data_IF_989977187257
#
_entry.id   IF_989977187257
#
_cell.length_a   1.000
_cell.length_b   1.000
_cell.length_c   1.000
_cell.angle_alpha   90.00
_cell.angle_beta   90.00
_cell.angle_gamma   90.00
#
_symmetry.space_group_name_H-M   'P 1'
#
loop_
_entity.id
_entity.type
_entity.pdbx_description
1 polymer ?
#
# COMPACT_ATOMS: atom_id res chain seq x y z
N UNK A 1 63.47 -6.09 -3.78
CA UNK A 1 63.73 -5.12 -2.94
C UNK A 1 62.74 -4.57 -2.78
N UNK A 2 62.16 -4.89 -1.45
CA UNK A 2 60.30 -4.41 -1.38
C UNK A 2 60.40 -2.98 -0.83
N UNK A 3 59.50 -2.08 -1.97
CA UNK A 3 59.34 -0.77 -1.63
C UNK A 3 58.78 -0.45 -0.34
N UNK A 4 58.47 0.44 0.86
CA UNK A 4 58.13 0.42 1.82
C UNK A 4 56.50 0.74 1.70
N UNK A 5 55.54 0.38 2.11
CA UNK A 5 54.24 -0.01 2.47
C UNK A 5 53.66 1.46 2.11
N UNK A 6 54.49 2.59 2.45
CA UNK A 6 54.10 4.34 2.99
C UNK A 6 53.96 4.63 1.24
N UNK A 7 54.77 4.08 0.50
CA UNK A 7 54.67 4.59 -0.80
C UNK A 7 53.38 4.74 -1.78
N UNK A 8 52.83 3.50 -1.40
CA UNK A 8 51.45 3.30 -1.96
C UNK A 8 50.43 3.95 -1.81
N UNK A 9 50.41 4.75 -0.19
CA UNK A 9 49.07 5.48 0.10
C UNK A 9 49.67 7.01 -0.20
N UNK A 10 50.85 7.29 -0.48
CA UNK A 10 51.50 8.54 -0.59
C UNK A 10 50.85 8.47 -2.43
N UNK A 11 50.90 7.54 -3.19
CA UNK A 11 51.14 7.58 -4.46
C UNK A 11 49.35 7.62 -4.50
N UNK A 12 48.75 6.95 -3.75
CA UNK A 12 47.04 6.85 -4.39
C UNK A 12 46.25 8.09 -3.64
N UNK A 13 47.04 8.35 -2.60
CA UNK A 13 46.38 10.21 -2.27
C UNK A 13 47.16 11.53 -3.03
N UNK A 14 48.08 11.00 -3.81
CA UNK A 14 48.23 11.94 -4.98
C UNK A 14 47.38 11.48 -6.07
N UNK A 15 47.11 10.71 -6.27
CA UNK A 15 45.89 10.72 -7.56
C UNK A 15 45.02 11.16 -6.85
N UNK A 16 44.30 10.79 -5.75
CA UNK A 16 42.97 11.96 -5.58
C UNK A 16 42.92 13.10 -5.32
N UNK A 17 44.04 13.44 -5.56
CA UNK A 17 44.36 14.91 -5.91
C UNK A 17 44.31 15.20 -7.18
N UNK A 18 44.98 14.16 -7.58
CA UNK A 18 45.10 14.79 -9.62
C UNK A 18 43.62 14.63 -10.42
N UNK A 19 42.91 13.38 -9.52
CA UNK A 19 41.34 13.92 -10.11
C UNK A 19 40.56 14.74 -10.24
N UNK A 20 40.40 15.32 -8.60
CA UNK A 20 40.13 16.58 -8.03
C UNK A 20 40.11 17.91 -9.10
N UNK A 21 41.27 17.99 -9.59
CA UNK A 21 41.86 19.31 -9.73
C UNK A 21 41.81 19.54 -11.43
N UNK A 22 41.43 18.38 -12.16
CA UNK A 22 40.90 18.93 -13.70
C UNK A 22 39.45 18.25 -14.39
N UNK A 23 38.52 18.83 -14.53
CA UNK A 23 36.96 18.47 -14.50
C UNK A 23 36.51 18.36 -15.64
N UNK A 24 35.34 18.18 -15.43
CA UNK A 24 34.52 17.26 -16.45
C UNK A 24 33.65 16.20 -15.54
N UNK A 25 31.95 16.68 -16.40
CA UNK A 25 31.25 15.74 -16.05
C UNK A 25 31.14 14.07 -15.79
N UNK A 26 32.38 13.52 -16.48
CA UNK A 26 32.45 12.11 -16.14
C UNK A 26 33.38 11.97 -14.54
N UNK A 27 33.97 12.78 -14.06
CA UNK A 27 34.63 12.21 -12.88
C UNK A 27 33.63 12.11 -11.68
N UNK A 28 32.38 13.45 -11.43
CA UNK A 28 31.09 12.54 -10.64
C UNK A 28 30.65 11.43 -10.82
N UNK A 29 30.57 10.73 -12.07
CA UNK A 29 29.91 9.70 -12.70
C UNK A 29 30.56 8.41 -11.97
N UNK A 30 31.94 8.45 -12.35
CA UNK A 30 33.27 7.57 -12.08
C UNK A 30 33.17 7.38 -10.36
N UNK A 31 32.96 8.79 -9.95
CA UNK A 31 33.15 8.79 -8.09
C UNK A 31 32.32 8.06 -7.37
N UNK A 32 30.85 8.23 -8.36
CA UNK A 32 29.40 7.84 -7.80
C UNK A 32 29.55 6.31 -8.10
N UNK A 33 30.13 5.70 -8.71
CA UNK A 33 30.08 4.60 -9.44
C UNK A 33 30.97 3.46 -8.58
N UNK A 34 32.08 4.03 -8.03
CA UNK A 34 33.35 3.49 -7.28
C UNK A 34 33.12 3.76 -5.80
N UNK A 35 31.65 4.45 -5.01
CA UNK A 35 31.35 4.87 -3.87
C UNK A 35 30.45 3.78 -3.63
N UNK A 36 29.58 3.36 -4.82
CA UNK A 36 28.42 2.30 -4.78
C UNK A 36 29.21 0.72 -5.03
N UNK A 37 29.90 0.55 -5.87
CA UNK A 37 30.31 -0.24 -5.27
C UNK A 37 31.02 -0.91 -4.27
N UNK A 38 31.81 0.18 -3.50
CA UNK A 38 32.54 -0.07 -2.08
C UNK A 38 31.14 -0.20 -1.19
N UNK A 39 30.30 0.69 -0.91
CA UNK A 39 29.35 0.29 -0.29
C UNK A 39 28.55 -1.08 -0.61
N UNK A 40 28.76 -1.45 -1.60
CA UNK A 40 27.50 -2.60 -1.80
C UNK A 40 28.82 -4.12 -1.52
N UNK A 41 30.29 -3.63 -2.01
CA UNK A 41 31.44 -4.16 -1.08
C UNK A 41 31.29 -4.47 0.40
N UNK A 42 31.10 -3.58 1.19
CA UNK A 42 31.19 -3.15 2.62
C UNK A 42 30.03 -3.74 3.06
N UNK A 43 28.79 -3.54 2.65
CA UNK A 43 27.53 -3.86 3.01
C UNK A 43 27.52 -5.76 2.66
N UNK A 44 28.07 -6.23 1.57
CA UNK A 44 28.04 -8.22 1.42
C UNK A 44 29.22 -8.64 2.54
N UNK A 45 30.16 -8.24 2.86
CA UNK A 45 31.15 -8.37 3.91
C UNK A 45 30.70 -7.62 5.45
N UNK A 46 29.37 -6.84 5.48
CA UNK A 46 29.06 -6.72 6.87
C UNK A 46 28.03 -7.99 7.21
N UNK A 47 27.37 -8.58 6.18
CA UNK A 47 26.42 -9.41 5.76
C UNK A 47 27.12 -11.06 6.49
N UNK A 48 28.11 -11.21 5.64
CA UNK A 48 28.95 -12.05 5.77
C UNK A 48 29.72 -11.92 7.58
N UNK A 49 29.73 -11.36 8.22
CA UNK A 49 30.38 -11.09 9.13
C UNK A 49 29.14 -11.03 10.49
N UNK A 50 27.69 -11.09 9.64
CA UNK A 50 26.42 -11.01 11.77
C UNK A 50 26.92 -12.68 11.94
N UNK A 51 26.66 -12.91 13.11
CA UNK A 51 26.36 -14.64 13.22
C UNK A 51 24.93 -14.92 13.00
N UNK A 52 24.94 -16.07 12.13
CA UNK A 52 23.36 -16.44 11.74
C UNK A 52 23.03 -16.78 12.95
N UNK A 53 21.81 -16.16 13.36
CA UNK A 53 21.17 -16.63 14.35
C UNK A 53 20.45 -17.94 13.71
N UNK A 54 20.81 -18.63 14.54
CA UNK A 54 20.01 -20.33 14.18
C UNK A 54 18.27 -19.67 14.63
N UNK A 55 17.66 -19.17 14.22
CA UNK A 55 16.04 -18.67 14.88
C UNK A 55 15.65 -20.61 14.89
N UNK A 56 15.25 -20.86 15.90
CA UNK A 56 14.76 -22.22 16.30
C UNK A 56 13.17 -22.32 15.88
N UNK A 57 12.73 -21.40 14.57
CA UNK A 57 11.84 -22.05 13.69
C UNK A 57 12.45 -21.75 12.34
N UNK A 58 11.98 -22.91 11.63
CA UNK A 58 11.74 -22.33 10.24
C UNK A 58 10.97 -21.52 9.50
N UNK A 59 11.66 -20.63 8.45
CA UNK A 59 10.80 -19.68 7.99
C UNK A 59 9.58 -20.36 7.08
N UNK A 60 9.97 -21.80 6.85
CA UNK A 60 8.67 -22.62 6.61
C UNK A 60 7.69 -22.99 7.16
N UNK A 61 7.90 -23.09 9.00
CA UNK A 61 6.96 -23.42 9.89
C UNK A 61 6.05 -21.82 10.34
N UNK A 62 6.57 -20.86 9.83
CA UNK A 62 5.96 -19.37 10.28
C UNK A 62 5.15 -19.62 8.81
N UNK A 63 5.91 -19.80 8.04
CA UNK A 63 4.72 -19.50 6.82
C UNK A 63 3.86 -20.16 6.23
N UNK A 64 3.84 -21.64 7.20
CA UNK A 64 2.81 -22.43 7.13
C UNK A 64 1.37 -21.99 7.99
N UNK A 65 1.97 -21.47 9.23
CA UNK A 65 0.98 -21.22 10.11
C UNK A 65 0.25 -20.21 9.71
N UNK A 66 0.76 -19.05 8.77
CA UNK A 66 0.27 -17.50 8.71
C UNK A 66 -0.45 -18.26 6.98
N UNK A 67 -0.38 -19.35 6.26
CA UNK A 67 -1.09 -20.03 5.31
C UNK A 67 -2.36 -20.35 5.89
N UNK A 68 -2.00 -21.34 7.44
CA UNK A 68 -3.20 -22.17 7.35
C UNK A 68 -4.22 -21.48 8.14
N UNK A 69 -3.96 -20.11 8.94
CA UNK A 69 -4.81 -18.99 9.29
C UNK A 69 -5.54 -18.25 8.32
N UNK A 70 -5.26 -17.99 7.42
CA UNK A 70 -5.81 -17.43 6.10
C UNK A 70 -6.64 -18.51 5.27
N UNK A 71 -6.58 -19.63 5.47
CA UNK A 71 -7.17 -20.56 5.27
C UNK A 71 -8.40 -20.96 6.19
N UNK A 72 -8.29 -20.70 7.21
CA UNK A 72 -9.39 -20.64 8.51
C UNK A 72 -9.78 -19.45 8.18
N UNK A 73 -9.71 -18.24 7.79
CA UNK A 73 -10.24 -17.35 7.73
C UNK A 73 -11.02 -17.07 6.15
N UNK A 74 -10.71 -17.54 5.41
CA UNK A 74 -11.07 -17.96 4.48
C UNK A 74 -12.42 -18.63 4.43
N UNK A 75 -12.32 -20.32 5.32
CA UNK A 75 -13.31 -21.25 5.35
C UNK A 75 -14.48 -20.12 6.00
N UNK A 76 -14.20 -19.29 7.26
CA UNK A 76 -15.16 -19.12 7.97
C UNK A 76 -15.86 -18.43 7.14
N UNK A 77 -15.34 -17.07 5.76
CA UNK A 77 -16.11 -16.36 5.30
C UNK A 77 -16.84 -16.81 4.19
N UNK A 78 -16.22 -18.53 3.59
CA UNK A 78 -17.13 -19.00 2.38
C UNK A 78 -17.79 -19.40 2.83
N UNK A 79 -18.43 -19.55 4.36
CA UNK A 79 -19.35 -20.51 4.85
C UNK A 79 -20.77 -19.30 4.68
N UNK A 80 -20.43 -18.12 4.60
CA UNK A 80 -21.34 -17.23 4.57
C UNK A 80 -21.58 -16.41 3.21
N UNK A 81 -20.98 -16.71 2.35
CA UNK A 81 -20.62 -16.37 1.02
C UNK A 81 -21.56 -17.53 0.19
N UNK A 82 -22.30 -16.74 -0.87
CA UNK A 82 -23.44 -17.42 -2.11
C UNK A 82 -22.14 -17.44 -2.84
N UNK A 83 -22.30 -18.74 -3.54
CA UNK A 83 -21.80 -19.18 -4.98
C UNK A 83 -23.26 -19.51 -5.82
N UNK A 84 -22.64 -19.09 -7.17
CA UNK A 84 -23.53 -19.34 -8.33
C UNK A 84 -23.04 -20.96 -8.75
N UNK A 85 -23.05 -22.30 -8.64
CA UNK A 85 -23.17 -23.52 -9.31
C UNK A 85 -23.94 -23.82 -10.75
N UNK A 86 -24.27 -22.83 -11.31
CA UNK A 86 -24.82 -22.82 -12.56
C UNK A 86 -24.33 -22.57 -13.44
N UNK A 87 -23.99 -23.55 -14.98
CA UNK A 87 -23.05 -23.46 -16.16
C UNK A 87 -24.24 -22.14 -17.31
N UNK A 88 -25.07 -21.70 -16.47
CA UNK A 88 -25.46 -20.24 -17.49
C UNK A 88 -25.22 -19.60 -17.86
N UNK A 89 -24.73 -19.22 -19.44
CA UNK A 89 -23.84 -18.14 -19.00
C UNK A 89 -25.40 -17.10 -19.69
N UNK A 90 -25.60 -15.84 -18.64
CA UNK A 90 -26.30 -14.86 -18.49
C UNK A 90 -26.20 -14.02 -19.69
N UNK A 91 -27.18 -13.33 -19.81
CA UNK A 91 -26.98 -12.19 -20.60
C UNK A 91 -26.91 -10.73 -19.76
N UNK A 92 -25.78 -9.61 -20.03
CA UNK A 92 -25.65 -8.66 -19.43
C UNK A 92 -26.88 -7.97 -18.90
N UNK A 93 -28.10 -8.14 -19.19
CA UNK A 93 -29.42 -7.87 -18.83
C UNK A 93 -30.29 -8.36 -17.75
N UNK A 94 -29.61 -10.19 -17.89
CA UNK A 94 -29.91 -11.07 -16.78
C UNK A 94 -29.24 -10.41 -15.39
N UNK A 95 -27.71 -10.63 -15.24
CA UNK A 95 -26.73 -10.11 -14.77
C UNK A 95 -27.34 -8.77 -13.62
N UNK A 96 -27.29 -7.60 -14.59
CA UNK A 96 -28.06 -6.87 -14.21
C UNK A 96 -29.62 -6.78 -13.41
N UNK A 97 -30.76 -7.30 -13.92
CA UNK A 97 -31.79 -7.81 -13.14
C UNK A 97 -31.38 -8.64 -11.79
N UNK A 98 -30.33 -9.32 -11.96
CA UNK A 98 -30.22 -10.26 -10.95
C UNK A 98 -29.50 -9.32 -9.56
N UNK A 99 -28.52 -8.61 -10.02
CA UNK A 99 -27.42 -8.26 -9.06
C UNK A 99 -27.84 -6.35 -8.65
N UNK A 100 -28.71 -5.80 -9.58
CA UNK A 100 -28.28 -3.99 -9.43
C UNK A 100 -28.78 -4.04 -7.18
N UNK A 101 -29.91 -4.91 -7.15
CA UNK A 101 -30.52 -4.41 -5.52
C UNK A 101 -29.26 -5.20 -5.05
N UNK A 102 -27.95 -5.52 -4.99
CA UNK A 102 -26.85 -5.74 -4.46
C UNK A 102 -25.60 -5.34 -4.23
N UNK A 103 -25.93 -4.16 -5.25
CA UNK A 103 -25.22 -3.09 -5.32
C UNK A 103 -25.28 -1.78 -4.66
N UNK A 104 -24.74 -1.39 -3.80
CA UNK A 104 -25.27 -0.32 -3.19
C UNK A 104 -24.57 0.86 -3.51
N UNK A 105 -24.95 2.36 -3.36
CA UNK A 105 -24.22 3.43 -3.10
C UNK A 105 -23.46 3.86 -2.04
N UNK A 106 -22.25 4.58 -1.57
CA UNK A 106 -21.63 4.77 -0.62
C UNK A 106 -21.38 6.20 -0.80
N UNK A 107 -21.67 7.22 0.43
CA UNK A 107 -21.83 8.58 0.88
C UNK A 107 -20.44 7.95 1.59
N UNK A 108 -19.75 9.35 1.44
CA UNK A 108 -18.81 9.82 3.05
C UNK A 108 -18.50 11.16 3.19
N UNK A 109 -18.91 11.29 4.22
CA UNK A 109 -18.82 12.73 4.65
C UNK A 109 -17.37 13.28 5.61
N UNK A 110 -16.62 13.57 4.62
CA UNK A 110 -15.17 13.44 5.49
C UNK A 110 -14.63 14.61 5.96
N UNK A 111 -13.31 14.45 6.69
CA UNK A 111 -12.47 15.51 6.72
C UNK A 111 -10.99 15.77 6.50
N UNK A 112 -10.28 16.26 6.09
CA UNK A 112 -9.05 16.44 5.42
C UNK A 112 -8.43 17.78 5.81
N UNK A 113 -6.88 17.59 6.55
CA UNK A 113 -6.47 18.81 6.76
C UNK A 113 -4.98 19.26 5.90
N UNK A 114 -5.09 20.96 5.12
CA UNK A 114 -4.48 20.63 4.53
C UNK A 114 -2.81 21.04 5.08
N UNK A 115 -1.97 21.55 4.02
CA UNK A 115 -0.52 21.90 4.27
C UNK A 115 -0.52 23.44 5.56
N UNK A 116 -1.54 23.81 5.75
CA UNK A 116 -1.32 24.78 6.68
C UNK A 116 -2.31 24.85 8.05
N UNK A 117 -2.20 23.23 8.30
CA UNK A 117 -3.32 22.96 9.49
C UNK A 117 -4.80 23.12 9.53
N UNK A 118 -5.38 23.76 8.33
CA UNK A 118 -6.86 24.18 8.43
C UNK A 118 -7.74 22.95 8.18
N UNK A 119 -8.06 22.26 8.94
CA UNK A 119 -9.59 21.48 8.63
C UNK A 119 -10.84 21.72 7.86
N UNK A 120 -10.64 20.78 6.52
CA UNK A 120 -11.87 21.13 5.38
C UNK A 120 -12.47 20.50 5.47
N UNK A 121 -14.00 20.35 4.93
CA UNK A 121 -14.91 18.72 4.84
C UNK A 121 -14.76 18.32 3.31
N UNK A 122 -15.08 16.86 3.26
CA UNK A 122 -14.87 16.49 2.17
C UNK A 122 -15.88 15.90 1.92
N UNK A 123 -16.59 15.35 0.76
CA UNK A 123 -17.65 14.83 0.55
C UNK A 123 -17.22 13.72 -0.92
N UNK A 124 -17.63 12.44 -0.72
CA UNK A 124 -17.55 11.90 -1.96
C UNK A 124 -18.41 10.58 -1.89
N UNK A 125 -17.99 9.79 -3.29
CA UNK A 125 -19.33 9.05 -3.22
C UNK A 125 -18.72 7.90 -3.70
N UNK A 126 -19.14 6.58 -4.08
CA UNK A 126 -18.56 5.48 -4.81
C UNK A 126 -19.62 4.30 -4.51
N UNK A 127 -19.39 3.19 -5.13
CA UNK A 127 -20.08 2.26 -4.98
C UNK A 127 -19.64 0.85 -3.83
N UNK A 128 -20.24 0.01 -3.57
CA UNK A 128 -19.85 -1.38 -2.48
C UNK A 128 -20.47 -2.33 -3.75
N UNK A 129 -20.92 -3.64 -2.59
CA UNK A 129 -21.55 -4.45 -2.76
C UNK A 129 -21.50 -5.30 -1.62
N UNK A 130 -23.30 -5.98 -1.28
CA UNK A 130 -23.37 -6.85 -0.69
C UNK A 130 -22.80 -8.63 -0.59
N UNK A 131 -22.27 -8.92 0.57
CA UNK A 131 -21.62 -10.37 0.33
C UNK A 131 -22.25 -10.94 1.32
N UNK A 132 -22.78 -10.75 2.43
CA UNK A 132 -23.61 -11.54 3.58
C UNK A 132 -25.49 -10.76 3.35
N UNK A 133 -25.92 -11.61 4.04
CA UNK A 133 -27.58 -11.34 3.66
C UNK A 133 -27.66 -10.31 5.07
N UNK A 134 -26.57 -10.16 6.09
CA UNK A 134 -26.71 -10.00 7.36
C UNK A 134 -25.99 -8.28 7.22
N UNK A 135 -25.42 -8.13 6.02
CA UNK A 135 -25.09 -6.42 5.21
C UNK A 135 -23.63 -5.84 5.89
N UNK A 136 -22.74 -7.06 5.86
CA UNK A 136 -21.46 -6.59 5.45
C UNK A 136 -21.45 -6.52 3.72
N UNK A 137 -20.70 -5.45 3.53
CA UNK A 137 -20.14 -4.64 2.46
C UNK A 137 -19.13 -4.40 1.62
N UNK A 138 -18.10 -4.81 0.59
CA UNK A 138 -17.37 -4.42 0.11
C UNK A 138 -17.40 -3.50 -0.86
N UNK A 139 -16.10 -2.63 -0.41
CA UNK A 139 -15.82 -1.46 -1.39
C UNK A 139 -14.56 -1.01 -1.12
N UNK A 140 -13.70 0.48 -2.12
CA UNK A 140 -12.07 0.35 -2.16
C UNK A 140 -12.07 1.59 -0.66
N UNK A 141 -10.93 1.50 -0.12
CA UNK A 141 -10.39 2.14 0.68
C UNK A 141 -10.56 3.51 0.47
N UNK A 142 -10.18 3.96 -0.65
CA UNK A 142 -10.14 5.44 -1.39
C UNK A 142 -11.98 5.95 -1.50
N UNK A 143 -12.83 4.93 -1.30
CA UNK A 143 -14.24 5.58 -1.05
C UNK A 143 -14.64 6.11 0.46
N UNK A 144 -13.90 5.53 1.03
CA UNK A 144 -14.46 5.62 2.65
C UNK A 144 -12.92 6.63 3.39
N UNK A 145 -11.71 6.53 2.86
CA UNK A 145 -10.82 7.99 3.18
C UNK A 145 -11.36 8.76 3.87
N UNK A 146 -10.77 8.81 4.99
CA UNK A 146 -10.81 9.93 6.27
C UNK A 146 -12.57 10.35 6.46
N UNK A 147 -13.00 8.86 6.39
CA UNK A 147 -14.78 9.22 7.04
C UNK A 147 -14.47 9.86 8.13
N UNK A 148 -15.55 10.61 8.56
CA UNK A 148 -16.06 10.81 9.52
C UNK A 148 -17.71 9.90 9.62
N UNK A 149 -18.59 10.41 8.44
CA UNK A 149 -19.68 9.49 8.42
C UNK A 149 -19.63 8.87 7.20
N UNK A 150 -20.12 7.49 7.03
CA UNK A 150 -20.12 6.87 5.97
C UNK A 150 -21.87 6.66 6.01
N UNK A 151 -22.33 6.87 4.55
CA UNK A 151 -23.77 6.27 4.51
C UNK A 151 -24.02 5.59 3.26
N UNK A 152 -24.46 4.18 3.28
CA UNK A 152 -25.16 3.58 2.30
C UNK A 152 -26.58 3.35 2.16
N UNK A 153 -26.47 3.63 0.52
CA UNK A 153 -28.18 4.04 0.16
C UNK A 153 -28.21 2.35 -0.92
N UNK A 154 -29.19 1.59 -0.49
CA UNK A 154 -29.85 0.80 -1.25
C UNK A 154 -30.01 0.95 -2.49
N UNK A 155 -30.54 -0.16 -3.36
CA UNK A 155 -31.26 0.04 -4.60
C UNK A 155 -32.58 0.81 -3.98
N UNK A 156 -33.33 0.30 -2.94
CA UNK A 156 -34.86 0.86 -2.75
C UNK A 156 -34.86 2.21 -1.91
N UNK A 157 -33.95 2.95 -2.14
CA UNK A 157 -33.23 3.87 -2.06
C UNK A 157 -33.29 3.91 -0.04
N UNK A 158 -33.35 2.81 0.30
CA UNK A 158 -33.28 3.08 2.24
C UNK A 158 -31.83 2.93 2.64
N UNK A 159 -31.46 4.27 3.57
CA UNK A 159 -30.14 4.62 3.64
C UNK A 159 -30.16 4.24 5.26
N UNK A 160 -28.80 3.70 5.60
CA UNK A 160 -28.11 3.12 6.61
C UNK A 160 -26.29 3.94 6.84
N UNK A 161 -26.58 4.19 8.21
CA UNK A 161 -25.24 4.05 8.99
C UNK A 161 -24.48 3.37 8.48
N UNK A 162 -23.32 2.92 8.15
CA UNK A 162 -22.43 2.26 8.22
C UNK A 162 -20.92 1.84 8.91
N UNK A 163 -20.54 1.45 9.37
CA UNK A 163 -19.46 0.95 10.62
C UNK A 163 -17.97 0.66 9.66
N UNK A 164 -17.14 0.61 9.92
CA UNK A 164 -16.10 0.04 9.05
C UNK A 164 -15.16 -0.75 9.60
N UNK A 165 -15.60 -1.79 9.43
CA UNK A 165 -14.58 -2.70 10.21
C UNK A 165 -13.70 -3.40 9.87
N UNK A 166 -13.05 -2.72 8.83
CA UNK A 166 -11.71 -2.92 8.53
C UNK A 166 -11.27 -2.51 7.43
N UNK A 167 -9.97 -1.63 7.23
CA UNK A 167 -9.40 -1.80 5.43
C UNK A 167 -7.68 -1.88 5.32
N UNK A 168 -7.54 -2.11 4.15
CA UNK A 168 -6.71 -2.44 3.34
C UNK A 168 -5.77 -1.65 2.88
N UNK A 169 -5.39 0.32 2.88
CA UNK A 169 -5.27 0.99 1.95
C UNK A 169 -4.18 0.80 0.94
N UNK A 170 -3.21 -0.62 1.27
CA UNK A 170 -2.34 -0.74 0.25
C UNK A 170 -2.70 -1.47 -0.87
N UNK A 171 -3.96 -2.11 -0.94
CA UNK A 171 -4.79 -2.86 -1.62
C UNK A 171 -5.89 -2.12 -2.39
N UNK A 172 -6.00 -1.10 -1.36
CA UNK A 172 -7.54 -0.31 -1.84
C UNK A 172 -8.59 -1.34 -1.66
N UNK A 173 -8.86 -1.79 -0.26
CA UNK A 173 -9.69 -2.58 -0.42
C UNK A 173 -10.37 -2.20 1.26
N UNK A 174 -12.04 -1.90 1.17
CA UNK A 174 -12.57 -2.04 3.22
C UNK A 174 -13.44 -2.73 2.88
N UNK A 175 -13.85 -3.24 4.18
CA UNK A 175 -15.03 -4.31 4.59
C UNK A 175 -15.99 -3.13 5.79
N UNK A 176 -17.14 -2.81 4.92
CA UNK A 176 -17.98 -2.08 5.92
C UNK A 176 -19.45 -2.74 6.68
N UNK A 177 -19.97 -2.33 7.08
CA UNK A 177 -21.47 -3.13 7.99
C UNK A 177 -22.34 -2.01 7.78
N UNK A 178 -23.62 -2.58 7.46
CA UNK A 178 -24.93 -2.05 7.97
C UNK A 178 -25.68 -2.58 8.71
N UNK A 179 -26.52 -2.33 9.54
CA UNK A 179 -27.39 -2.46 10.45
C UNK A 179 -28.81 -3.33 9.86
N UNK A 180 -28.96 -4.45 8.55
CA UNK A 180 -29.96 -4.82 7.67
C UNK A 180 -29.76 -6.08 8.22
N UNK A 181 -31.53 -6.49 7.59
CA UNK A 181 -31.57 -7.75 7.20
C UNK A 181 -32.17 -8.46 6.03
N UNK A 182 -32.33 -9.65 5.30
CA UNK A 182 -32.74 -10.37 5.09
C UNK A 182 -32.44 -9.60 3.02
N UNK A 183 -30.64 -9.28 3.11
CA UNK A 183 -30.29 -8.49 2.22
C UNK A 183 -30.06 -9.66 1.04
N UNK A 184 -30.03 -9.53 -0.03
CA UNK A 184 -29.30 -9.83 -1.08
C UNK A 184 -28.10 -10.37 -1.37
N UNK A 185 -27.01 -11.33 -1.01
CA UNK A 185 -25.88 -11.14 -1.43
C UNK A 185 -25.77 -11.39 -2.56
N UNK A 186 -24.85 -11.04 -3.06
CA UNK A 186 -23.51 -11.32 -4.72
C UNK A 186 -23.11 -12.84 -4.39
N UNK A 187 -22.81 -13.03 -5.94
CA UNK A 187 -22.35 -14.39 -5.43
C UNK A 187 -20.79 -14.23 -6.33
N UNK A 188 -19.89 -14.65 -5.77
CA UNK A 188 -18.20 -14.74 -5.75
C UNK A 188 -17.92 -15.83 -6.35
N UNK A 189 -17.31 -15.36 -7.31
CA UNK A 189 -16.26 -16.22 -8.48
C UNK A 189 -15.27 -16.58 -7.74
N UNK A 190 -14.47 -16.90 -8.85
CA UNK A 190 -12.67 -17.64 -9.19
C UNK A 190 -12.01 -16.22 -10.23
N UNK A 191 -11.36 -15.20 -9.40
CA UNK A 191 -10.42 -14.66 -10.88
C UNK A 191 -9.44 -15.17 -11.20
N UNK A 192 -9.13 -16.35 -10.97
CA UNK A 192 -7.93 -17.02 -11.40
C UNK A 192 -8.22 -18.06 -12.48
N UNK A 193 -9.46 -18.33 -13.08
CA UNK A 193 -10.12 -18.88 -14.07
C UNK A 193 -10.26 -17.98 -15.18
N UNK A 194 -10.35 -16.52 -15.10
CA UNK A 194 -10.83 -16.06 -16.17
C UNK A 194 -9.37 -15.63 -17.07
N UNK A 195 -10.15 -15.22 -18.48
CA UNK A 195 -9.51 -15.42 -19.62
C UNK A 195 -9.60 -13.96 -20.30
N UNK A 196 -8.54 -13.11 -20.90
CA UNK A 196 -8.31 -12.53 -21.87
C UNK A 196 -9.65 -12.61 -22.92
N UNK A 197 -10.39 -11.38 -23.55
CA UNK A 197 -11.59 -11.54 -24.09
C UNK A 197 -12.61 -12.37 -23.20
N UNK A 198 -12.31 -12.38 -22.13
CA UNK A 198 -14.45 -12.90 -21.31
C UNK A 198 -14.96 -11.56 -21.14
N UNK A 199 -16.46 -11.46 -21.62
CA UNK A 199 -17.42 -10.76 -21.37
C UNK A 199 -17.85 -10.21 -19.97
N UNK A 200 -17.40 -9.26 -19.48
CA UNK A 200 -17.77 -8.52 -18.22
C UNK A 200 -18.18 -7.55 -17.96
N UNK A 201 -19.08 -7.40 -16.94
CA UNK A 201 -20.00 -6.00 -16.29
C UNK A 201 -20.11 -6.07 -15.09
N UNK A 202 -19.84 -4.06 -15.49
CA UNK A 202 -19.81 -3.22 -14.06
C UNK A 202 -21.32 -2.87 -13.59
N UNK A 203 -21.61 -3.11 -12.31
CA UNK A 203 -22.16 -2.48 -11.72
C UNK A 203 -22.27 -1.57 -10.63
N UNK A 204 -22.54 -0.36 -10.99
CA UNK A 204 -22.11 0.86 -9.81
C UNK A 204 -23.35 1.80 -9.65
N UNK A 205 -23.48 2.28 -8.55
CA UNK A 205 -24.14 2.90 -7.84
C UNK A 205 -24.36 4.45 -7.35
N UNK A 206 -23.41 5.24 -8.20
CA UNK A 206 -22.62 6.70 -7.29
C UNK A 206 -24.73 7.11 -7.39
N UNK A 207 -24.58 8.14 -6.01
CA UNK A 207 -25.27 8.80 -5.27
C UNK A 207 -25.86 9.80 -6.84
N UNK A 208 -26.75 10.30 -6.73
CA UNK A 208 -27.17 10.97 -7.62
C UNK A 208 -27.98 10.87 -9.07
N UNK A 209 -27.77 11.12 -10.18
CA UNK A 209 -28.30 11.57 -11.51
C UNK A 209 -28.37 10.12 -12.27
N UNK A 210 -26.98 9.51 -11.76
CA UNK A 210 -26.13 8.23 -12.48
C UNK A 210 -26.71 6.83 -11.74
N UNK A 211 -27.29 6.88 -10.62
CA UNK A 211 -27.42 6.22 -9.43
C UNK A 211 -27.94 4.38 -10.61
N UNK A 212 -27.31 3.25 -10.08
CA UNK A 212 -27.76 1.60 -10.65
C UNK A 212 -27.37 1.64 -12.27
N UNK A 213 -26.27 2.42 -12.56
CA UNK A 213 -25.10 2.19 -14.12
C UNK A 213 -24.75 0.54 -14.20
N UNK A 214 -25.33 0.32 -15.38
CA UNK A 214 -24.44 -1.07 -16.18
C UNK A 214 -23.06 -0.23 -16.83
N UNK A 215 -22.24 -0.95 -17.22
CA UNK A 215 -21.27 -0.70 -18.22
C UNK A 215 -20.55 -2.34 -18.60
N UNK A 216 -20.82 -2.20 -19.95
CA UNK A 216 -20.46 -3.55 -20.27
C UNK A 216 -18.69 -3.88 -21.05
N UNK A 217 -17.95 -4.80 -21.24
CA UNK A 217 -16.62 -4.58 -21.53
C UNK A 217 -16.64 -6.19 -21.66
N UNK A 218 -15.07 -6.27 -21.58
CA UNK A 218 -14.06 -7.56 -21.62
C UNK A 218 -13.15 -7.33 -21.08
N UNK A 219 -12.56 -8.32 -20.39
CA UNK A 219 -11.10 -8.33 -19.59
C UNK A 219 -10.11 -8.50 -20.53
N UNK A 220 -9.48 -6.95 -20.59
CA UNK A 220 -8.20 -6.65 -21.44
C UNK A 220 -6.98 -7.08 -21.44
N UNK A 221 -6.95 -7.35 -19.84
CA UNK A 221 -5.71 -7.78 -19.30
C UNK A 221 -5.72 -8.34 -17.96
N UNK A 222 -4.88 -9.15 -17.68
CA UNK A 222 -4.61 -9.57 -16.14
C UNK A 222 -3.61 -9.47 -15.90
N UNK A 223 -3.34 -9.42 -14.29
CA UNK A 223 -2.26 -9.16 -13.60
C UNK A 223 -1.15 -8.17 -13.85
N UNK A 224 -1.97 -7.03 -13.99
CA UNK A 224 -1.47 -5.70 -14.20
C UNK A 224 -0.84 -4.82 -12.57
N UNK A 225 0.54 -4.63 -12.86
CA UNK A 225 0.30 -3.88 -11.88
C UNK A 225 0.56 -2.36 -11.99
N UNK A 226 -0.62 -2.03 -11.17
CA UNK A 226 -0.44 -0.33 -11.48
C UNK A 226 -0.04 0.12 -10.28
N UNK A 227 0.59 1.15 -10.47
CA UNK A 227 1.32 1.79 -9.34
C UNK A 227 0.69 3.98 -10.43
N UNK A 228 0.57 5.11 -9.43
CA UNK A 228 -0.26 5.55 -9.90
C UNK A 228 -0.07 6.63 -8.45
N UNK A 229 0.54 6.49 -7.28
CA UNK A 229 -0.01 7.11 -5.77
C UNK A 229 1.40 6.40 -5.50
N UNK A 230 2.39 6.02 -6.22
CA UNK A 230 3.65 4.92 -5.07
C UNK A 230 3.23 3.58 -4.95
N UNK A 231 1.99 2.83 -4.66
CA UNK A 231 1.67 1.95 -4.09
C UNK A 231 1.21 0.85 -5.11
N UNK A 232 2.43 0.16 -5.84
CA UNK A 232 1.85 -0.60 -6.90
C UNK A 232 0.37 -1.42 -6.58
N UNK A 233 -0.76 -2.11 -7.27
CA UNK A 233 -1.72 -2.71 -6.86
C UNK A 233 -1.56 -3.85 -7.93
N UNK A 234 -1.82 -4.92 -8.00
CA UNK A 234 -1.99 -5.72 -8.92
C UNK A 234 -3.55 -6.05 -9.42
N UNK A 235 -4.10 -5.47 -10.52
CA UNK A 235 -5.16 -5.11 -11.52
C UNK A 235 -5.40 -6.46 -12.08
N UNK A 236 -6.87 -6.81 -12.34
CA UNK A 236 -7.22 -6.70 -13.72
C UNK A 236 -7.67 -5.39 -14.70
N UNK A 237 -7.08 -5.44 -15.98
CA UNK A 237 -7.57 -4.61 -17.28
C UNK A 237 -8.75 -5.20 -17.80
N UNK A 238 -9.59 -3.70 -17.72
CA UNK A 238 -11.02 -4.11 -18.42
C UNK A 238 -11.51 -2.81 -19.73
N UNK A 239 -12.35 -2.97 -20.50
CA UNK A 239 -12.40 -1.72 -21.16
C UNK A 239 -14.02 -1.32 -21.21
N UNK A 240 -14.41 -1.89 -19.70
CA UNK A 240 -15.57 -1.61 -19.07
C UNK A 240 -15.40 -0.24 -18.66
N UNK A 241 -16.76 0.61 -19.10
CA UNK A 241 -16.40 2.34 -18.37
C UNK A 241 -16.45 2.07 -16.76
N UNK A 242 -15.35 2.55 -16.90
CA UNK A 242 -14.94 2.61 -15.05
C UNK A 242 -14.77 4.23 -14.92
N UNK A 243 -15.55 4.81 -14.00
CA UNK A 243 -15.57 6.17 -13.51
C UNK A 243 -15.82 6.19 -11.87
N UNK A 244 -15.20 7.69 -11.35
CA UNK A 244 -15.80 7.86 -9.89
C UNK A 244 -16.93 6.40 -9.66
N UNK A 245 -17.61 6.96 -10.03
CA UNK A 245 -19.73 6.51 -9.53
C UNK A 245 -19.44 4.58 -9.40
N UNK A 246 -18.65 4.02 -10.20
CA UNK A 246 -18.35 2.48 -10.06
C UNK A 246 -17.61 2.04 -9.22
N UNK A 247 -16.82 3.25 -8.50
CA UNK A 247 -15.47 2.70 -7.76
C UNK A 247 -16.20 1.88 -6.85
N UNK A 248 -15.34 0.55 -6.29
CA UNK A 248 -15.96 0.05 -4.73
C UNK A 248 -16.84 -1.35 -5.46
N UNK A 249 -17.43 -0.87 -6.55
CA UNK A 249 -19.07 -1.83 -7.18
C UNK A 249 -18.47 -2.92 -8.30
N UNK A 250 -19.21 -3.46 -8.11
CA UNK A 250 -18.67 -5.45 -8.31
C UNK A 250 -18.39 -5.06 -10.16
N UNK A 251 -17.64 -6.13 -10.74
CA UNK A 251 -17.17 -6.78 -11.47
C UNK A 251 -17.96 -7.73 -12.03
N UNK A 252 -19.16 -8.56 -12.92
CA UNK A 252 -19.63 -9.46 -12.76
C UNK A 252 -18.78 -10.46 -14.21
N UNK A 253 -18.65 -11.75 -14.22
CA UNK A 253 -19.00 -12.85 -15.19
C UNK A 253 -19.82 -12.65 -15.35
N UNK A 254 -20.43 -13.67 -16.58
CA UNK A 254 -21.75 -13.93 -17.27
C UNK A 254 -22.59 -15.09 -16.41
N UNK A 255 -21.67 -15.33 -15.77
CA UNK A 255 -22.23 -16.47 -14.80
C UNK A 255 -22.97 -15.65 -13.69
N UNK A 256 -22.55 -14.77 -13.66
CA UNK A 256 -23.45 -13.99 -12.41
C UNK A 256 -22.46 -13.81 -10.95
N UNK A 257 -21.29 -14.06 -11.14
CA UNK A 257 -20.40 -14.20 -9.95
C UNK A 257 -19.37 -12.89 -10.24
N UNK A 258 -19.21 -12.08 -8.76
CA UNK A 258 -18.20 -10.57 -8.89
C UNK A 258 -16.50 -11.73 -8.66
N UNK A 259 -16.21 -10.94 -10.22
CA UNK A 259 -14.71 -11.56 -10.31
C UNK A 259 -13.62 -10.56 -10.27
N UNK A 260 -14.21 -9.05 -9.49
CA UNK A 260 -13.24 -8.17 -9.45
C UNK A 260 -13.84 -6.93 -8.68
N UNK A 261 -13.14 -6.24 -8.13
CA UNK A 261 -13.80 -4.85 -7.38
C UNK A 261 -13.70 -3.75 -8.70
N UNK A 262 -14.11 -3.18 -9.09
CA UNK A 262 -13.97 -1.82 -10.46
C UNK A 262 -13.11 -1.04 -9.32
N UNK A 263 -11.82 0.28 -9.71
CA UNK A 263 -11.53 0.78 -9.16
C UNK A 263 -11.06 2.04 -10.19
N UNK A 264 -11.95 3.13 -9.94
CA UNK A 264 -11.88 4.52 -10.28
C UNK A 264 -10.25 5.14 -10.55
N UNK A 265 -9.73 5.34 -9.03
CA UNK A 265 -8.07 5.55 -8.34
C UNK A 265 -7.76 5.86 -9.65
N UNK A 266 -7.35 4.59 -10.29
CA UNK A 266 -6.39 5.39 -11.61
C UNK A 266 -6.62 5.57 -12.68
N UNK A 267 -7.24 6.40 -13.36
CA UNK A 267 -8.25 6.96 -14.22
C UNK A 267 -6.99 8.24 -14.24
N UNK A 268 -6.21 8.57 -15.51
CA UNK A 268 -6.09 9.82 -15.98
C UNK A 268 -6.54 10.56 -17.13
N UNK A 269 -6.51 11.30 -17.32
CA UNK A 269 -7.18 12.66 -18.43
C UNK A 269 -7.15 12.18 -19.96
N UNK A 270 -6.72 11.44 -20.10
CA UNK A 270 -6.44 11.10 -21.30
C UNK A 270 -6.31 9.55 -22.28
N UNK A 271 -7.09 8.74 -21.24
CA UNK A 271 -7.38 7.03 -22.00
C UNK A 271 -8.59 6.86 -21.80
N UNK A 272 -9.56 7.16 -22.90
CA UNK A 272 -10.68 6.69 -23.34
C UNK A 272 -10.36 4.65 -23.27
N UNK A 273 -11.27 4.28 -22.64
CA UNK A 273 -11.49 2.60 -22.98
C UNK A 273 -10.17 1.98 -21.87
N UNK A 274 -9.83 2.52 -20.84
CA UNK A 274 -8.87 1.40 -19.87
C UNK A 274 -9.40 1.80 -18.73
N UNK A 275 -10.12 0.37 -18.14
CA UNK A 275 -10.70 0.76 -16.44
C UNK A 275 -9.66 -0.18 -15.85
N UNK A 276 -9.92 -0.56 -14.42
CA UNK A 276 -9.24 -1.49 -14.00
C UNK A 276 -10.07 -2.33 -12.76
N UNK A 277 -10.10 -3.42 -12.16
CA UNK A 277 -10.47 -4.32 -10.87
C UNK A 277 -9.26 -4.89 -10.27
N UNK A 278 -9.88 -5.11 -8.99
CA UNK A 278 -8.83 -5.62 -8.35
C UNK A 278 -9.52 -7.14 -8.52
N UNK A 279 -8.33 -7.98 -8.47
CA UNK A 279 -8.90 -9.41 -8.81
C UNK A 279 -9.60 -9.62 -7.40
N UNK A 280 -10.76 -10.60 -7.28
CA UNK A 280 -11.95 -10.92 -6.46
C UNK A 280 -11.44 -11.77 -5.74
N UNK A 281 -9.93 -12.60 -6.01
CA UNK A 281 -9.63 -13.76 -4.79
C UNK A 281 -8.36 -13.08 -4.17
N UNK A 282 -7.98 -11.98 -4.67
CA UNK A 282 -6.85 -10.94 -3.61
C UNK A 282 -7.88 -9.99 -3.02
N UNK A 283 -9.05 -9.54 -2.93
CA UNK A 283 -9.54 -9.10 -1.97
C UNK A 283 -10.01 -9.60 -0.79
N UNK A 284 -10.53 -10.77 -1.44
CA UNK A 284 -11.45 -11.77 0.02
C UNK A 284 -10.82 -12.33 0.62
N UNK A 285 -9.44 -12.47 0.41
CA UNK A 285 -8.39 -12.93 1.36
C UNK A 285 -8.15 -11.99 2.17
N UNK A 286 -7.72 -10.47 1.90
CA UNK A 286 -8.27 -9.20 2.91
C UNK A 286 -9.48 -9.32 3.35
N UNK A 287 -10.69 -9.23 2.83
CA UNK A 287 -11.63 -9.12 3.35
C UNK A 287 -11.57 -10.20 4.47
N UNK A 288 -11.19 -11.69 4.81
CA UNK A 288 -11.29 -12.61 5.64
C UNK A 288 -10.58 -12.25 6.58
N UNK A 289 -9.49 -11.68 6.96
CA UNK A 289 -9.09 -10.84 7.68
C UNK A 289 -9.66 -9.85 8.38
N UNK A 290 -10.12 -8.77 7.60
CA UNK A 290 -10.53 -7.95 7.66
C UNK A 290 -11.68 -8.05 8.85
N UNK A 291 -12.30 -9.16 8.39
CA UNK A 291 -14.07 -9.98 9.14
C UNK A 291 -13.55 -10.31 10.37
N UNK A 292 -12.62 -11.22 10.20
CA UNK A 292 -12.24 -12.34 11.65
C UNK A 292 -11.61 -11.78 12.37
N UNK A 293 -10.38 -10.63 12.19
CA UNK A 293 -9.52 -9.79 12.96
C UNK A 293 -9.83 -8.19 12.96
N UNK A 294 -10.47 -7.57 12.33
CA UNK A 294 -10.50 -6.27 12.04
C UNK A 294 -9.26 -5.25 11.42
N UNK A 295 -8.37 -6.42 10.86
CA UNK A 295 -7.38 -5.67 10.17
C UNK A 295 -6.57 -7.10 9.47
N UNK A 296 -5.45 -7.17 7.91
CA UNK A 296 -5.33 -7.54 7.78
C UNK A 296 -3.66 -8.37 8.03
N UNK A 297 -3.97 -9.46 8.65
CA UNK A 297 -2.78 -10.01 9.38
C UNK A 297 -1.79 -10.27 8.71
N UNK A 298 -0.35 -10.32 9.69
CA UNK A 298 0.94 -10.26 9.15
C UNK A 298 1.77 -9.29 8.54
N UNK A 299 0.95 -8.28 8.15
CA UNK A 299 1.19 -6.47 7.31
C UNK A 299 2.65 -6.51 8.22
N UNK A 300 3.42 -6.35 7.88
CA UNK A 300 4.70 -5.70 8.09
C UNK A 300 4.48 -4.45 8.85
N UNK A 301 5.29 -3.78 9.92
CA UNK A 301 5.15 -2.94 10.35
C UNK A 301 6.24 -2.34 11.12
N UNK A 302 6.69 -0.89 11.01
CA UNK A 302 8.23 -0.61 11.04
C UNK A 302 8.04 0.01 12.36
N UNK A 303 6.64 1.14 12.17
CA UNK A 303 6.44 2.26 13.79
C UNK A 303 7.50 3.67 13.44
N UNK A 304 7.60 3.92 12.24
CA UNK A 304 7.84 5.01 11.88
C UNK A 304 6.95 6.26 11.09
N UNK A 305 6.77 7.28 11.56
CA UNK A 305 6.42 8.41 10.72
C UNK A 305 7.38 8.67 9.83
N UNK A 306 6.97 8.91 8.74
CA UNK A 306 7.91 9.29 7.47
C UNK A 306 7.29 10.35 6.53
N UNK A 307 8.21 11.66 6.35
CA UNK A 307 8.18 12.11 4.81
C UNK A 307 8.94 12.20 3.77
N UNK A 308 8.76 12.33 2.65
CA UNK A 308 9.64 13.12 1.46
C UNK A 308 10.58 13.82 1.77
N UNK A 309 12.05 13.40 1.75
CA UNK A 309 13.20 14.47 1.65
C UNK A 309 12.84 15.19 0.64
N UNK A 310 12.55 16.94 0.92
CA UNK A 310 12.71 17.45 -0.30
C UNK A 310 13.71 17.81 -1.09
N UNK A 311 13.88 17.87 -2.32
CA UNK A 311 15.44 17.54 -3.10
C UNK A 311 16.00 18.80 -2.86
N UNK A 312 15.26 19.96 -2.62
CA UNK A 312 16.12 21.71 -2.67
C UNK A 312 16.44 21.49 -1.57
N UNK A 313 15.83 21.60 -0.22
CA UNK A 313 16.04 21.32 0.68
C UNK A 313 17.69 19.83 1.07
N UNK A 314 17.39 18.95 0.91
CA UNK A 314 18.86 18.08 0.49
C UNK A 314 19.89 18.93 0.06
N UNK A 315 20.00 19.36 -1.64
CA UNK A 315 20.85 19.99 -1.39
C UNK A 315 21.52 21.18 -0.68
N UNK A 316 20.55 22.60 -0.35
CA UNK A 316 21.03 23.41 0.37
C UNK A 316 21.63 22.76 1.30
N UNK A 317 21.42 22.00 2.50
CA UNK A 317 21.94 21.36 3.37
C UNK A 317 22.62 20.09 3.10
N UNK A 318 22.97 19.75 1.88
CA UNK A 318 23.83 18.41 1.46
C UNK A 318 23.40 17.61 2.44
N UNK A 319 22.53 17.05 2.48
CA UNK A 319 22.04 15.80 2.72
C UNK A 319 21.84 15.09 1.79
N UNK A 320 21.60 13.72 2.12
CA UNK A 320 20.98 12.96 1.00
C UNK A 320 19.89 12.84 0.84
N UNK A 321 19.69 12.37 -0.31
CA UNK A 321 18.12 12.04 -1.51
C UNK A 321 17.33 10.99 -0.33
N UNK A 322 16.40 10.80 0.53
CA UNK A 322 15.18 9.86 0.62
C UNK A 322 14.33 10.25 1.73
N UNK A 323 13.86 9.36 2.57
CA UNK A 323 12.85 9.25 3.29
C UNK A 323 13.43 9.40 4.90
N UNK A 324 12.69 11.08 5.00
CA UNK A 324 12.92 11.19 6.31
C UNK A 324 11.82 10.78 7.58
N UNK A 325 12.50 10.82 9.11
CA UNK A 325 12.12 9.97 10.08
C UNK A 325 11.31 10.96 10.73
N UNK A 326 10.00 11.26 11.14
CA UNK A 326 9.27 12.27 11.50
C UNK A 326 9.48 11.63 13.39
N UNK A 327 9.43 10.66 12.86
CA UNK A 327 8.95 9.92 14.90
C UNK A 327 9.00 8.41 14.62
N UNK A 328 9.34 7.94 15.43
CA UNK A 328 9.39 7.09 15.68
C UNK A 328 8.99 6.18 16.94
N UNK A 329 8.05 5.25 16.47
CA UNK A 329 7.09 4.59 17.97
C UNK A 329 7.22 3.83 19.42
N UNK A 330 6.98 3.91 20.33
CA UNK A 330 8.18 3.61 21.48
C UNK A 330 7.39 1.92 21.40
N UNK A 331 8.48 1.29 21.99
CA UNK A 331 8.44 -0.06 21.65
C UNK A 331 8.39 -0.66 19.98
N UNK A 332 8.62 0.13 19.27
CA UNK A 332 8.43 -0.56 17.80
C UNK A 332 9.67 -0.89 17.51
N UNK A 333 9.94 -2.24 16.36
CA UNK A 333 10.86 -2.48 15.91
C UNK A 333 11.98 -1.56 14.89
N UNK A 334 11.57 -0.12 14.68
CA UNK A 334 12.43 0.75 14.84
C UNK A 334 13.26 1.40 15.58
N UNK A 335 12.17 1.67 17.05
CA UNK A 335 12.98 2.16 17.90
C UNK A 335 13.86 0.94 18.36
N UNK A 336 13.37 -0.04 18.19
CA UNK A 336 14.35 -1.58 19.28
C UNK A 336 15.73 -1.37 18.55
N UNK A 337 15.16 -1.25 16.53
CA UNK A 337 16.51 -1.14 16.09
C UNK A 337 17.76 0.13 16.42
N UNK A 338 17.22 0.77 16.78
CA UNK A 338 17.84 2.33 17.40
C UNK A 338 17.69 3.40 16.23
N UNK A 339 16.60 3.25 15.22
CA UNK A 339 15.85 4.58 14.86
C UNK A 339 15.86 5.51 15.45
N UNK A 340 15.35 6.92 15.21
CA UNK A 340 15.29 7.97 15.78
C UNK A 340 14.82 9.00 14.82
N UNK A 341 13.97 10.49 15.33
CA UNK A 341 13.42 11.23 14.96
C UNK A 341 15.04 12.01 14.23
N UNK A 342 14.94 12.56 13.11
CA UNK A 342 15.75 13.19 12.09
C UNK A 342 16.94 12.21 11.41
N UNK A 343 16.32 11.21 11.15
CA UNK A 343 17.00 10.30 10.31
C UNK A 343 16.56 10.12 9.10
N UNK A 344 17.44 9.67 8.13
CA UNK A 344 17.17 9.74 6.66
C UNK A 344 17.52 8.48 6.19
N UNK A 345 16.37 7.39 5.56
CA UNK A 345 16.22 6.42 5.12
C UNK A 345 16.44 6.27 3.92
N UNK A 346 17.69 5.70 3.48
CA UNK A 346 18.27 5.24 2.47
C UNK A 346 18.18 4.37 1.51
N UNK A 347 18.17 3.32 1.80
CA UNK A 347 17.73 1.88 1.77
C UNK A 347 17.41 0.68 2.60
N UNK A 348 16.19 -0.17 2.20
CA UNK A 348 16.18 -1.28 3.30
C UNK A 348 16.51 -2.55 2.61
N UNK A 349 17.26 -3.65 2.70
CA UNK A 349 17.33 -5.05 2.68
C UNK A 349 18.57 -4.25 1.54
N UNK A 350 18.40 -5.05 0.22
CA UNK A 350 18.89 -4.68 -0.83
C UNK A 350 18.51 -3.61 -2.28
N UNK A 351 17.55 -2.92 -1.67
CA UNK A 351 16.51 -1.50 -2.07
C UNK A 351 17.02 -0.41 -1.94
N UNK A 352 17.25 0.29 -2.94
CA UNK A 352 17.34 1.44 -2.54
C UNK A 352 15.69 2.59 -2.35
N UNK A 353 16.06 3.40 -1.54
CA UNK A 353 14.84 4.00 -1.09
C UNK A 353 14.92 5.65 -1.05
N UNK A 354 14.25 6.08 -2.35
CA UNK A 354 14.54 7.35 -2.62
C UNK A 354 13.08 8.10 -2.00
N UNK A 355 12.26 7.41 -2.21
CA UNK A 355 10.70 8.48 -1.85
C UNK A 355 9.76 7.37 -0.54
N UNK A 356 8.92 8.07 -0.37
CA UNK A 356 7.97 7.22 0.92
C UNK A 356 6.97 5.97 0.26
N UNK A 357 6.98 6.10 -1.38
CA UNK A 357 6.45 5.33 -2.50
C UNK A 357 7.08 4.20 -2.51
N UNK A 358 8.92 4.52 -2.68
CA UNK A 358 9.91 3.13 -2.27
C UNK A 358 9.61 2.34 -1.25
N UNK A 359 9.70 3.28 -0.24
CA UNK A 359 9.73 2.12 1.16
C UNK A 359 8.48 1.12 1.38
N UNK A 360 7.48 2.07 0.88
CA UNK A 360 6.03 1.26 1.02
C UNK A 360 6.33 0.29 -0.13
N UNK A 361 6.68 0.33 -1.15
CA UNK A 361 6.67 -0.63 -2.21
C UNK A 361 7.60 -1.74 -1.97
N UNK A 362 8.82 -1.48 -0.91
CA UNK A 362 9.73 -2.39 -0.88
C UNK A 362 8.99 -3.32 0.84
N UNK A 363 8.72 -2.30 1.44
CA UNK A 363 7.79 -3.49 3.15
C UNK A 363 7.33 -4.23 2.22
N UNK A 364 6.46 -4.23 0.75
CA UNK A 364 5.61 -5.48 1.00
C UNK A 364 6.50 -6.60 0.14
N UNK A 365 7.68 -6.62 0.60
CA UNK A 365 8.19 -7.56 0.48
C UNK A 365 8.60 -9.05 1.53
N UNK A 366 8.29 -7.95 2.77
CA UNK A 366 8.79 -8.67 3.80
C UNK A 366 7.20 -8.40 4.96
N UNK A 367 7.16 -9.75 5.59
CA UNK A 367 6.22 -10.24 6.91
C UNK A 367 6.48 -9.46 8.38
N UNK A 368 5.16 -9.18 8.82
CA UNK A 368 5.71 -9.35 10.13
C UNK A 368 6.63 -10.40 10.89
N UNK A 369 8.04 -10.08 11.71
CA UNK A 369 8.65 -10.67 12.24
C UNK A 369 9.60 -11.29 11.24
N UNK A 370 9.51 -10.56 9.82
CA UNK A 370 11.19 -10.53 9.24
C UNK A 370 12.09 -9.50 9.88
N UNK A 371 13.20 -10.10 9.35
CA UNK A 371 14.52 -8.92 9.55
C UNK A 371 15.08 -8.88 8.65
N UNK A 372 15.49 -7.78 8.29
CA UNK A 372 16.40 -7.09 7.38
C UNK A 372 17.20 -6.15 8.09
N UNK A 373 18.26 -5.53 6.84
CA UNK A 373 19.08 -4.69 6.94
C UNK A 373 18.45 -2.99 6.99
N UNK A 374 18.74 -2.30 7.78
CA UNK A 374 17.85 -0.77 7.05
C UNK A 374 19.41 0.13 7.23
N UNK A 375 19.33 1.45 5.81
CA UNK A 375 20.43 1.95 5.72
C UNK A 375 20.22 3.56 5.93
N UNK A 376 20.44 4.26 7.10
CA UNK A 376 19.73 5.62 7.35
C UNK A 376 21.00 6.33 7.29
N UNK A 377 21.19 7.88 7.23
CA UNK A 377 21.88 8.85 7.54
C UNK A 377 21.73 9.39 8.87
N UNK A 378 22.55 9.87 9.78
CA UNK A 378 22.29 10.66 11.16
C UNK A 378 23.37 11.19 10.95
N UNK A 379 23.56 12.43 11.94
CA UNK A 379 23.98 13.61 11.61
C UNK A 379 25.68 13.89 10.95
N UNK A 380 25.70 13.56 9.78
CA UNK A 380 26.71 12.84 8.81
C UNK A 380 27.32 12.32 7.95
N UNK A 381 26.65 10.76 8.74
CA UNK A 381 26.87 9.46 8.77
C UNK A 381 26.16 8.53 8.62
N UNK A 382 26.57 7.65 7.81
CA UNK A 382 25.54 6.29 7.53
C UNK A 382 25.83 5.47 8.71
N UNK A 383 24.56 4.96 8.55
CA UNK A 383 24.76 4.15 10.14
C UNK A 383 23.82 2.81 8.89
N UNK A 384 24.43 1.80 9.36
CA UNK A 384 23.44 0.32 8.73
C UNK A 384 23.09 -0.55 9.91
N UNK A 385 21.80 -0.31 10.01
CA UNK A 385 21.07 -1.08 10.96
C UNK A 385 20.18 -2.12 11.07
N UNK A 386 19.94 -3.11 11.88
CA UNK A 386 18.90 -4.53 11.78
C UNK A 386 17.78 -4.31 12.45
N UNK A 387 16.44 -4.14 11.57
CA UNK A 387 15.04 -4.00 11.83
C UNK A 387 14.74 -5.52 11.74
N UNK A 388 13.92 -5.75 12.44
CA UNK A 388 12.49 -6.90 12.79
C UNK A 388 11.57 -5.92 12.78
N UNK A 389 10.77 -6.58 11.51
CA UNK A 389 8.62 -6.18 11.84
C UNK A 389 7.99 -6.32 12.48
N UNK A 390 7.41 -5.58 12.96
CA UNK A 390 6.18 -5.82 14.06
C UNK A 390 4.63 -5.98 12.85
N UNK A 391 3.92 -6.48 13.72
CA UNK A 391 2.68 -6.58 13.19
C UNK A 391 1.86 -5.03 12.77
N UNK A 392 1.61 -5.12 11.66
CA UNK A 392 0.51 -3.49 11.95
C UNK A 392 -0.78 -4.11 13.08
N UNK A 393 -1.24 -3.08 13.49
CA UNK A 393 -2.67 -3.36 14.48
C UNK A 393 -3.26 -1.90 14.43
N UNK A 394 -4.52 -2.50 14.75
CA UNK A 394 -5.62 -1.62 14.81
C UNK A 394 -5.53 -0.34 15.63
N UNK A 395 -4.56 -0.46 17.01
CA UNK A 395 -4.29 0.20 17.91
C UNK A 395 -3.59 1.40 17.20
N UNK A 396 -2.91 1.15 16.66
CA UNK A 396 -1.80 1.98 15.84
C UNK A 396 -2.12 3.02 14.93
N UNK A 397 -3.52 2.94 14.32
CA UNK A 397 -3.93 3.34 13.40
C UNK A 397 -4.36 4.77 14.06
N UNK A 398 -5.31 4.87 15.83
CA UNK A 398 -5.53 6.23 16.19
C UNK A 398 -4.77 7.30 16.58
N UNK A 399 -3.45 6.97 16.53
CA UNK A 399 -2.34 7.81 16.14
C UNK A 399 -2.53 9.00 15.20
N UNK A 400 -3.03 8.35 14.27
CA UNK A 400 -2.80 9.34 12.89
C UNK A 400 -3.99 10.70 12.79
N UNK A 401 -4.80 10.23 13.46
CA UNK A 401 -5.87 11.18 13.72
C UNK A 401 -5.72 12.51 14.70
N UNK A 402 -4.97 12.84 15.02
CA UNK A 402 -4.56 14.00 15.69
C UNK A 402 -3.49 14.69 15.91
N UNK A 403 -2.35 14.14 14.67
CA UNK A 403 -0.71 14.66 14.83
C UNK A 403 -1.08 15.55 13.87
N UNK A 404 -0.46 17.16 14.17
CA UNK A 404 -0.61 17.98 13.46
C UNK A 404 0.76 17.65 12.34
N UNK A 405 0.08 17.50 10.66
CA UNK A 405 1.08 17.38 9.52
C UNK A 405 2.67 17.88 9.47
N UNK A 406 3.04 16.69 9.97
CA UNK A 406 4.56 16.90 10.02
C UNK A 406 5.11 18.08 8.83
N UNK A 407 5.41 19.22 9.75
CA UNK A 407 6.58 20.05 8.87
C UNK A 407 8.00 19.76 8.58
N UNK A 408 8.45 19.87 7.53
CA UNK A 408 9.53 19.26 7.45
C UNK A 408 10.16 20.73 8.64
N UNK A 409 11.21 19.76 9.91
CA UNK A 409 12.40 20.80 11.05
C UNK A 409 12.72 21.62 9.77
N UNK A 410 13.30 22.84 11.26
CA UNK A 410 14.20 23.98 10.48
C UNK A 410 15.61 23.68 10.91
N UNK A 411 16.27 23.89 10.31
CA UNK A 411 18.30 23.98 9.94
C UNK A 411 18.51 23.75 11.20
N UNK A 412 17.98 24.36 12.53
CA UNK A 412 18.51 24.39 14.05
C UNK A 412 17.94 23.07 14.80
N UNK A 413 17.23 22.21 13.89
CA UNK A 413 16.81 21.01 14.86
C UNK A 413 17.56 20.24 14.19
N UNK A 414 17.68 19.88 12.47
CA UNK A 414 18.92 19.37 11.63
C UNK A 414 20.45 18.72 12.26
N UNK A 415 20.75 20.46 12.75
CA UNK A 415 22.21 20.49 13.45
C UNK A 415 21.88 21.47 14.74
N UNK A 416 21.23 21.11 15.71
CA UNK A 416 21.34 21.54 17.17
C UNK A 416 22.74 22.22 17.62
N UNK A 417 23.07 23.68 17.61
CA UNK A 417 24.16 24.41 17.70
C UNK A 417 25.08 23.65 19.10
N UNK A 418 26.05 23.31 19.05
CA UNK A 418 26.41 22.89 20.36
C UNK A 418 26.47 24.44 20.78
N UNK A 419 26.02 23.73 22.74
CA UNK A 419 25.56 24.70 23.91
C UNK A 419 27.12 25.23 24.20
N UNK A 420 27.13 26.74 23.70
CA UNK A 420 28.00 27.29 23.66
C UNK A 420 28.40 27.84 25.19
N UNK A 421 29.18 27.06 25.83
CA UNK A 421 29.56 27.00 27.03
C UNK A 421 30.79 28.39 27.41
#
# INVERSE_FOLDING_TARGET
ASMPSNLYEILALAMRYWFALLGGLGGAVFAGWYTERRLMAEMEALRDSLPVITTTGSKADEVAEEEEHTESAMQHLSSDLSTNVGDKQLTPTEVYEAYVGSTVGISNEGTFTNLFGQVSETASTGSGFIITSDGYIVTNYHVIENAVKLTVTLNNEEQYEAAIIGYDSSNDIALIKIDAADLRPVSIGDSDELRVGETVCAIGNPLGELTNTLTIGGVSALDREVNTDGTPINMMQTDCAINSGNSGGPLFDMNGNVIGITTAKYYGDAIEGIGFAIPINDAMRIVADLKEYGYVKGQPYMGVTVMDMNTSTAQLYKLPVGVYVNSVDPGSGAEIAGMQEGDIILALGEYEVVTMSDLMGVLKNFAAGDTTTILIYRTGEELLLTITFDEKRPAELTQQTAAETPKMPSVDEFFPEEPKD
#
